data_IF_482859288872
#
_entry.id   IF_482859288872
#
_cell.length_a   1.000
_cell.length_b   1.000
_cell.length_c   1.000
_cell.angle_alpha   90.00
_cell.angle_beta   90.00
_cell.angle_gamma   90.00
#
_symmetry.space_group_name_H-M   'P 1'
#
loop_
_entity.id
_entity.type
_entity.pdbx_description
1 polymer ?
#
# COMPACT_ATOMS: atom_id res chain seq x y z
N UNK A 1 3.25 -14.31 13.23
CA UNK A 1 2.39 -14.35 14.39
C UNK A 1 1.20 -14.83 14.42
N UNK A 2 0.74 -15.80 14.53
CA UNK A 2 -0.20 -16.72 14.63
C UNK A 2 -1.31 -15.82 14.65
N UNK A 3 -2.49 -15.94 14.07
CA UNK A 3 -3.54 -14.79 14.21
C UNK A 3 -4.79 -15.08 15.15
N UNK A 4 -5.67 -14.38 15.80
CA UNK A 4 -6.44 -14.36 16.36
C UNK A 4 -7.43 -16.03 16.48
N UNK A 5 -7.42 -16.74 15.43
CA UNK A 5 -8.36 -17.72 15.14
C UNK A 5 -7.44 -18.62 15.45
N UNK A 6 -5.99 -19.11 15.59
CA UNK A 6 -4.74 -19.74 15.61
C UNK A 6 -4.01 -20.55 16.93
N UNK A 7 -5.02 -20.18 17.86
CA UNK A 7 -3.86 -20.81 19.11
C UNK A 7 -3.69 -21.93 19.09
N UNK A 8 -2.11 -22.12 19.36
CA UNK A 8 -1.74 -23.06 19.54
C UNK A 8 -1.37 -24.31 18.21
N UNK A 9 -1.33 -23.96 16.07
CA UNK A 9 -1.04 -24.50 15.78
C UNK A 9 0.54 -24.41 15.14
N UNK A 10 0.98 -25.17 14.64
CA UNK A 10 2.67 -24.90 14.09
C UNK A 10 3.08 -23.45 13.72
N UNK A 11 3.95 -22.62 14.45
CA UNK A 11 4.36 -21.30 14.43
C UNK A 11 4.71 -21.19 12.43
N UNK A 12 4.55 -21.79 11.82
CA UNK A 12 4.71 -22.21 10.15
C UNK A 12 3.70 -21.62 9.75
N UNK A 13 2.57 -20.83 10.04
CA UNK A 13 0.89 -20.98 9.19
C UNK A 13 0.47 -19.83 9.72
N UNK A 14 0.05 -19.64 8.36
CA UNK A 14 -1.65 -18.49 7.91
C UNK A 14 -2.04 -17.60 9.22
N UNK A 15 -2.07 -16.66 9.49
CA UNK A 15 -2.73 -16.05 10.43
C UNK A 15 -3.72 -14.82 10.23
N UNK A 16 -4.17 -14.45 10.03
CA UNK A 16 -5.39 -13.35 10.13
C UNK A 16 -5.27 -12.57 11.38
N UNK A 17 -5.43 -11.20 10.92
CA UNK A 17 -5.54 -9.67 11.94
C UNK A 17 -6.90 -9.25 11.46
N UNK A 18 -7.75 -8.83 12.29
CA UNK A 18 -8.85 -7.88 12.00
C UNK A 18 -8.56 -6.55 11.80
N UNK A 19 -8.58 -5.78 10.62
CA UNK A 19 -8.66 -4.60 10.15
C UNK A 19 -9.60 -3.67 9.73
N UNK A 20 -9.40 -2.51 9.71
CA UNK A 20 -10.46 -1.53 8.88
C UNK A 20 -9.67 -1.36 7.53
N UNK A 21 -10.47 -1.20 6.93
CA UNK A 21 -10.05 -1.26 5.34
C UNK A 21 -10.77 -0.14 4.37
N UNK A 22 -10.49 0.46 3.96
CA UNK A 22 -10.74 2.17 3.15
C UNK A 22 -10.11 1.38 1.48
N UNK A 23 -11.19 1.37 0.38
CA UNK A 23 -10.97 1.07 -0.70
C UNK A 23 -11.53 2.23 -1.25
N UNK A 24 -11.13 3.04 -2.64
CA UNK A 24 -11.25 4.16 -3.05
C UNK A 24 -10.62 3.25 -4.73
N UNK A 25 -11.79 3.89 -5.81
CA UNK A 25 -12.06 3.35 -6.84
C UNK A 25 -11.72 4.61 -7.74
N UNK A 26 -11.24 4.79 -8.91
CA UNK A 26 -10.41 6.21 -10.08
C UNK A 26 -10.82 5.08 -11.41
N UNK A 27 -10.69 5.76 -12.12
CA UNK A 27 -10.30 5.55 -13.67
C UNK A 27 -8.61 5.99 -13.71
N UNK A 28 -7.75 6.59 -14.03
CA UNK A 28 -7.10 7.65 -13.97
C UNK A 28 -5.74 7.12 -12.54
N UNK A 29 -5.35 6.16 -13.01
CA UNK A 29 -4.06 5.46 -12.16
C UNK A 29 -2.72 6.24 -12.73
N UNK A 30 -2.10 6.94 -14.35
CA UNK A 30 -1.33 7.27 -14.50
C UNK A 30 -0.80 8.94 -14.26
N UNK A 31 -1.86 9.26 -14.39
CA UNK A 31 -1.77 11.34 -14.41
C UNK A 31 -0.92 11.42 -13.30
N UNK A 32 -0.42 12.60 -13.92
CA UNK A 32 0.52 13.35 -12.54
C UNK A 32 -0.17 13.52 -11.68
N UNK A 33 -1.68 13.99 -11.85
CA UNK A 33 -2.43 14.65 -10.69
C UNK A 33 -3.23 13.75 -9.69
N UNK A 34 -3.22 13.00 -10.39
CA UNK A 34 -3.76 11.56 -9.86
C UNK A 34 -2.54 11.01 -9.01
N UNK A 35 -1.28 10.88 -9.14
CA UNK A 35 -0.15 10.38 -8.40
C UNK A 35 -0.05 11.43 -7.65
N UNK A 36 0.07 12.76 -7.55
CA UNK A 36 0.33 13.86 -6.43
C UNK A 36 -0.47 13.67 -5.54
N UNK A 37 -2.10 13.62 -5.60
CA UNK A 37 -3.06 13.10 -4.83
C UNK A 37 -2.59 11.82 -3.99
N UNK A 38 -2.28 10.75 -4.59
CA UNK A 38 -1.70 9.21 -3.81
C UNK A 38 -1.07 9.57 -3.17
N UNK A 39 0.62 10.38 -3.18
CA UNK A 39 1.08 10.95 -2.37
C UNK A 39 0.88 11.50 -1.21
N UNK A 40 -0.14 12.40 -1.70
CA UNK A 40 -0.83 12.42 -0.76
C UNK A 40 -1.49 12.22 0.71
N UNK A 41 -2.21 11.59 0.02
CA UNK A 41 -3.14 10.39 0.73
C UNK A 41 -2.01 9.70 1.19
N UNK A 42 -0.67 8.77 0.56
CA UNK A 42 -0.01 8.58 1.52
C UNK A 42 1.14 8.74 2.90
N UNK A 43 1.04 10.30 2.62
CA UNK A 43 1.92 11.56 3.40
C UNK A 43 0.49 11.53 4.44
N UNK A 44 -0.58 11.29 4.49
CA UNK A 44 -1.35 11.54 5.75
C UNK A 44 -1.45 10.52 6.46
N UNK A 45 -1.13 9.45 5.11
CA UNK A 45 -1.32 8.09 6.47
C UNK A 45 -0.53 7.64 7.09
N UNK A 46 0.56 7.71 6.86
CA UNK A 46 1.93 8.31 7.14
C UNK A 46 2.39 8.77 9.00
N UNK A 47 1.43 9.31 9.00
CA UNK A 47 0.78 10.35 10.29
C UNK A 47 0.96 9.58 11.29
N UNK A 48 0.03 7.86 11.09
CA UNK A 48 -0.34 7.33 11.62
C UNK A 48 0.62 5.73 11.88
N UNK A 49 0.39 5.54 10.44
CA UNK A 49 1.27 4.07 9.72
C UNK A 49 3.06 4.13 9.89
N UNK A 50 3.81 4.90 9.94
CA UNK A 50 5.16 5.29 9.50
C UNK A 50 6.05 4.33 10.19
N UNK A 51 5.68 4.28 11.75
CA UNK A 51 7.01 3.27 12.84
C UNK A 51 6.17 1.96 12.43
N UNK A 52 5.33 1.87 11.61
CA UNK A 52 4.54 0.31 11.88
C UNK A 52 5.13 0.13 10.49
N UNK A 53 5.60 0.67 9.20
CA UNK A 53 5.68 0.29 8.23
C UNK A 53 7.24 -0.41 7.87
N UNK A 54 7.04 -1.57 7.44
CA UNK A 54 8.48 -2.57 7.55
C UNK A 54 9.13 -2.65 5.75
N UNK A 55 7.86 -3.15 4.85
CA UNK A 55 8.44 -3.11 3.28
C UNK A 55 7.58 -1.78 2.39
N UNK A 56 8.45 -2.04 1.86
CA UNK A 56 7.60 -1.65 0.12
C UNK A 56 7.97 -2.39 -0.69
N UNK A 57 6.79 -2.92 -1.78
CA UNK A 57 6.82 -3.74 -3.04
C UNK A 57 6.25 -3.08 -3.89
N UNK A 58 6.94 -3.05 -5.04
CA UNK A 58 7.04 -2.59 -6.13
C UNK A 58 6.30 -3.56 -7.56
N UNK A 59 5.47 -3.23 -8.13
CA UNK A 59 5.19 -4.28 -9.16
C UNK A 59 6.32 -4.11 -10.49
N UNK A 60 7.11 -4.85 -11.07
CA UNK A 60 8.09 -5.10 -12.33
C UNK A 60 8.58 -3.37 -11.84
N UNK A 61 9.27 -2.98 -11.47
CA UNK A 61 9.85 -1.22 -10.89
C UNK A 61 10.92 -1.53 -12.60
N UNK A 62 10.80 -0.13 -12.79
CA UNK A 62 11.82 0.61 -14.04
C UNK A 62 12.69 0.78 -13.13
N UNK A 63 14.05 0.88 -14.00
CA UNK A 63 15.68 1.14 -13.11
C UNK A 63 15.15 2.44 -12.92
N UNK A 64 15.72 2.77 -11.88
CA UNK A 64 16.09 3.62 -10.76
C UNK A 64 14.81 3.53 -9.60
N UNK A 65 13.83 3.48 -10.11
CA UNK A 65 12.76 3.02 -8.80
C UNK A 65 12.82 2.48 -7.60
N UNK A 66 13.63 1.38 -7.62
CA UNK A 66 14.03 0.55 -6.18
C UNK A 66 14.30 -0.56 -6.98
N UNK A 67 13.92 -1.83 -6.03
CA UNK A 67 13.98 -3.08 -6.27
C UNK A 67 12.73 -3.48 -6.25
N UNK A 68 12.21 -4.77 -6.53
CA UNK A 68 10.77 -5.52 -6.33
C UNK A 68 10.33 -5.37 -4.75
N UNK A 69 11.42 -5.65 -3.78
CA UNK A 69 11.12 -5.11 -2.61
C UNK A 69 12.42 -4.54 -1.90
N UNK A 70 12.09 -3.59 -1.07
CA UNK A 70 12.71 -2.67 -0.04
C UNK A 70 12.42 -2.65 1.02
N UNK A 71 13.52 -2.39 2.54
CA UNK A 71 13.05 -2.17 3.51
C UNK A 71 12.49 -1.02 3.82
N UNK A 72 11.54 -0.55 4.38
CA UNK A 72 11.09 1.13 4.37
C UNK A 72 11.69 1.96 4.36
N UNK A 73 12.60 1.62 5.33
CA UNK A 73 13.59 3.04 6.26
C UNK A 73 14.41 3.20 4.97
N UNK A 74 14.54 2.25 3.81
CA UNK A 74 15.75 2.65 2.91
C UNK A 74 14.83 2.72 1.45
N UNK A 75 13.47 2.93 1.98
CA UNK A 75 12.59 3.41 0.48
C UNK A 75 12.99 5.04 0.12
N UNK A 76 13.01 5.12 -1.21
CA UNK A 76 13.07 6.68 -1.80
C UNK A 76 11.68 7.16 -1.24
N UNK A 77 11.22 8.60 -1.19
CA UNK A 77 10.29 9.20 -1.14
C UNK A 77 9.09 8.66 -2.46
N UNK A 78 7.89 8.85 -1.76
CA UNK A 78 7.09 8.43 -3.17
C UNK A 78 6.96 9.07 -4.74
N UNK A 79 6.96 10.16 -4.15
CA UNK A 79 6.95 10.90 -5.90
C UNK A 79 8.33 10.92 -6.07
N UNK A 80 9.73 10.47 -6.07
CA UNK A 80 10.74 10.14 -6.54
C UNK A 80 10.31 8.80 -7.07
N UNK A 81 9.65 8.01 -6.55
CA UNK A 81 9.60 6.50 -7.40
C UNK A 81 8.37 7.42 -8.27
N UNK A 82 7.50 7.72 -8.42
CA UNK A 82 6.68 7.77 -9.75
C UNK A 82 7.23 8.37 -10.92
N UNK A 83 8.22 9.60 -10.42
CA UNK A 83 8.80 10.27 -11.99
C UNK A 83 9.60 8.95 -12.66
N UNK A 84 10.10 7.71 -12.25
CA UNK A 84 10.27 6.98 -13.40
C UNK A 84 9.35 6.16 -14.09
N UNK A 85 7.97 6.22 -13.60
CA UNK A 85 6.95 5.72 -14.74
C UNK A 85 5.96 6.33 -15.61
N UNK A 86 6.41 5.99 -17.00
CA UNK A 86 6.07 6.34 -17.99
C UNK A 86 4.54 6.18 -17.52
N UNK A 87 3.21 7.28 -18.06
CA UNK A 87 2.05 7.35 -18.28
C UNK A 87 1.88 5.84 -19.10
N UNK A 88 2.63 5.35 -19.95
CA UNK A 88 2.09 4.08 -20.68
C UNK A 88 2.41 2.27 -19.98
N UNK A 89 3.00 2.78 -18.59
CA UNK A 89 2.96 1.22 -18.05
C UNK A 89 2.24 1.62 -16.61
N UNK A 90 1.84 0.47 -16.43
CA UNK A 90 0.90 0.40 -14.94
C UNK A 90 1.78 0.65 -14.11
N UNK A 91 1.28 0.77 -12.88
CA UNK A 91 2.28 1.59 -11.51
C UNK A 91 1.39 0.25 -10.27
N UNK A 92 1.88 0.09 -9.73
CA UNK A 92 1.42 -0.97 -8.97
C UNK A 92 2.48 -1.01 -7.72
N UNK A 93 1.50 -0.55 -6.51
CA UNK A 93 2.59 -0.98 -5.12
C UNK A 93 1.93 -1.54 -3.62
N UNK A 94 3.03 -2.02 -2.83
CA UNK A 94 2.45 -2.23 -1.59
C UNK A 94 2.90 -1.89 -0.31
N UNK A 95 2.88 -0.80 0.62
CA UNK A 95 3.30 -0.43 1.65
C UNK A 95 2.91 -1.94 3.03
N UNK A 96 3.46 -2.01 3.66
CA UNK A 96 2.98 -3.18 4.64
C UNK A 96 3.72 -3.13 5.76
N UNK A 97 3.67 -3.51 7.00
CA UNK A 97 3.60 -3.90 8.34
C UNK A 97 4.17 -5.24 8.43
N UNK A 98 4.28 -6.26 7.39
CA UNK A 98 4.48 -7.85 7.83
C UNK A 98 6.11 -7.73 8.37
N UNK A 99 6.37 -8.95 9.31
CA UNK A 99 7.76 -8.72 9.61
C UNK A 99 8.88 -9.28 8.96
N UNK A 100 8.22 -10.02 8.45
CA UNK A 100 9.41 -10.82 6.80
C UNK A 100 8.89 -10.04 5.35
N UNK A 101 9.79 -10.00 4.78
CA UNK A 101 9.90 -9.44 2.97
C UNK A 101 8.55 -10.24 2.90
N UNK A 102 7.95 -11.89 2.59
CA UNK A 102 6.62 -12.20 2.11
C UNK A 102 5.29 -12.01 2.75
N UNK A 103 5.62 -11.06 4.24
CA UNK A 103 4.77 -11.49 4.84
C UNK A 103 3.84 -10.15 4.57
N UNK A 104 2.24 -10.31 4.95
CA UNK A 104 2.07 -8.99 5.10
C UNK A 104 1.28 -8.52 6.28
N UNK A 105 1.05 -7.33 6.77
CA UNK A 105 0.61 -6.94 7.81
C UNK A 105 -0.67 -6.09 7.93
N UNK A 106 -1.25 -6.01 9.07
CA UNK A 106 -2.48 -4.49 9.43
C UNK A 106 -2.04 -3.64 9.05
N UNK A 107 -1.15 -2.96 8.95
CA UNK A 107 -0.97 -1.84 8.37
C UNK A 107 -0.65 -1.98 7.02
N UNK A 108 -1.28 -1.79 6.03
CA UNK A 108 -1.34 -1.75 4.36
C UNK A 108 -1.57 -0.26 4.04
N UNK A 109 -0.74 0.22 2.51
CA UNK A 109 -1.19 1.04 1.89
C UNK A 109 -0.60 0.29 0.18
N UNK A 110 -1.53 0.03 -0.52
CA UNK A 110 -1.71 -0.15 -2.18
C UNK A 110 -2.21 0.59 -2.94
N UNK A 111 -1.54 0.31 -3.89
CA UNK A 111 -1.82 1.07 -5.31
C UNK A 111 -2.19 0.34 -6.62
N UNK A 112 -2.99 0.33 -7.27
CA UNK A 112 -3.11 -0.38 -8.44
C UNK A 112 -3.08 0.77 -9.48
N UNK A 113 -2.50 1.00 -9.93
CA UNK A 113 -2.61 2.39 -10.95
C UNK A 113 -2.79 1.70 -12.52
N UNK A 114 -3.61 1.70 -13.03
CA UNK A 114 -3.96 1.49 -14.77
C UNK A 114 -3.20 2.70 -15.57
N UNK A 115 -2.34 1.76 -16.28
CA UNK A 115 -2.21 2.64 -17.32
C UNK A 115 -2.58 3.61 -18.95
N UNK A 116 -2.44 4.57 -18.98
CA UNK A 116 -3.37 5.39 -19.95
C UNK A 116 -3.22 4.15 -21.44
N UNK A 117 -2.89 3.48 -21.49
CA UNK A 117 -3.27 2.35 -22.42
C UNK A 117 -4.58 1.41 -22.32
N UNK A 118 -4.58 1.28 -20.69
CA UNK A 118 -5.57 0.37 -20.17
C UNK A 118 -6.63 1.09 -20.55
N UNK A 119 -6.50 2.09 -19.68
CA UNK A 119 -7.82 3.15 -19.81
C UNK A 119 -8.75 3.43 -20.69
N UNK A 120 -7.58 3.53 -21.93
CA UNK A 120 -7.94 3.96 -23.46
C UNK A 120 -8.79 2.53 -23.76
N UNK A 121 -8.36 1.82 -23.74
CA UNK A 121 -8.31 0.55 -24.69
C UNK A 121 -9.43 -0.91 -23.97
N UNK A 122 -9.97 -0.55 -22.92
CA UNK A 122 -10.25 -1.02 -21.51
C UNK A 122 -11.10 -0.71 -20.72
N UNK A 123 -11.85 -1.99 -20.17
CA UNK A 123 -12.56 -1.35 -18.96
C UNK A 123 -11.96 -1.45 -17.60
N UNK A 124 -10.44 -1.08 -17.45
CA UNK A 124 -10.04 -0.99 -16.05
C UNK A 124 -10.27 -0.03 -15.38
N UNK A 125 -10.36 0.22 -14.20
CA UNK A 125 -9.95 0.67 -12.96
C UNK A 125 -9.01 0.66 -11.87
N UNK A 126 -8.61 1.76 -11.71
CA UNK A 126 -7.18 1.92 -10.55
C UNK A 126 -8.04 2.12 -9.30
N UNK A 127 -7.23 1.46 -8.49
CA UNK A 127 -7.51 0.97 -6.63
C UNK A 127 -6.42 1.61 -5.80
N UNK A 128 -6.82 2.36 -4.94
CA UNK A 128 -6.40 2.44 -3.51
C UNK A 128 -7.09 2.04 -2.74
N UNK A 129 -6.42 1.21 -1.48
CA UNK A 129 -6.60 0.46 -0.70
C UNK A 129 -5.89 0.82 0.49
N UNK A 130 -5.94 1.31 1.80
CA UNK A 130 -5.53 1.32 2.59
C UNK A 130 -6.14 0.93 4.10
N UNK A 131 -5.42 0.00 5.25
CA UNK A 131 -5.73 -0.61 6.70
C UNK A 131 -5.09 -0.40 7.63
N UNK A 132 -5.43 -0.12 8.72
CA UNK A 132 -4.95 -0.40 9.97
C UNK A 132 -6.04 -1.07 11.06
N UNK A 133 -5.25 -1.74 11.79
CA UNK A 133 -5.55 -2.99 12.39
C UNK A 133 -6.70 -2.10 13.47
N UNK A 134 -7.92 -3.34 13.92
CA UNK A 134 -8.73 -2.75 14.97
C UNK A 134 -8.60 -2.10 15.97
N UNK A 135 -7.98 -3.25 16.60
CA UNK A 135 -7.31 -2.69 17.57
C UNK A 135 -6.70 -0.93 17.92
N UNK A 136 -5.93 -0.85 16.87
CA UNK A 136 -5.51 0.78 16.93
C UNK A 136 -6.51 1.68 17.04
N UNK A 137 -8.00 1.25 16.03
CA UNK A 137 -8.54 2.20 15.77
C UNK A 137 -9.68 2.78 16.63
N UNK A 138 -9.81 1.52 17.62
CA UNK A 138 -10.59 1.30 19.12
C UNK A 138 -9.82 2.51 20.13
N UNK A 139 -8.43 1.87 19.94
CA UNK A 139 -7.84 3.20 20.86
C UNK A 139 -7.59 4.80 20.65
N UNK A 140 -7.69 5.15 18.93
CA UNK A 140 -7.48 5.82 18.61
C UNK A 140 -8.83 7.06 17.78
N UNK A 141 -10.17 6.24 18.27
CA UNK A 141 -11.38 6.81 17.83
C UNK A 141 -11.55 8.16 17.73
N UNK A 142 -11.25 8.97 18.27
CA UNK A 142 -11.29 10.58 17.90
C UNK A 142 -11.16 10.77 16.71
N UNK A 143 -10.01 9.99 16.22
CA UNK A 143 -9.29 10.76 14.59
C UNK A 143 -10.37 10.55 13.62
N UNK A 144 -11.46 9.50 13.83
CA UNK A 144 -12.29 9.13 12.97
C UNK A 144 -13.83 9.56 13.09
N UNK A 145 -14.14 10.56 14.28
CA UNK A 145 -15.31 10.71 14.86
C UNK A 145 -15.69 12.26 14.88
N UNK A 146 -14.77 13.25 14.16
CA UNK A 146 -14.62 14.39 13.82
C UNK A 146 -15.79 15.03 12.40
#
# INVERSE_FOLDING_TARGET
GGGLFAKGGPEDYVGAIPAIRAVLYFKEGFSDDMREAIAQCFDDYQTYAKDHLTWLWLDEPPKGAGSDSTEFKNVKPIREIFKFYSPMKSLGFLYTSGKEKFATGPWEFRFSGKSKWQIINGTYQSTLTFSMPIEWVEENTKIFIE
#
